data_IF_307007379649
#
_entry.id   IF_307007379649
#
_cell.length_a   1.000
_cell.length_b   1.000
_cell.length_c   1.000
_cell.angle_alpha   90.00
_cell.angle_beta   90.00
_cell.angle_gamma   90.00
#
_symmetry.space_group_name_H-M   'P 1'
#
loop_
_entity.id
_entity.type
_entity.pdbx_description
1 polymer ?
#
# COMPACT_ATOMS: atom_id res chain seq x y z
N UNK A 1 -4.41 -23.18 13.04
CA UNK A 1 -5.29 -22.47 12.22
C UNK A 1 -6.19 -22.12 13.48
N UNK A 2 -6.77 -21.09 13.96
CA UNK A 2 -7.40 -21.03 14.78
C UNK A 2 -9.17 -21.94 14.64
N UNK A 3 -9.19 -22.36 16.17
CA UNK A 3 -10.89 -23.24 15.65
C UNK A 3 -12.06 -22.27 14.73
N UNK A 4 -12.71 -22.26 14.57
CA UNK A 4 -13.62 -22.47 13.85
C UNK A 4 -14.62 -21.43 14.27
N UNK A 5 -14.85 -22.19 15.90
CA UNK A 5 -15.77 -21.18 16.88
C UNK A 5 -14.86 -19.90 17.13
N UNK A 6 -13.72 -19.92 17.79
CA UNK A 6 -12.92 -19.09 17.87
C UNK A 6 -12.64 -17.92 16.87
N UNK A 7 -12.82 -18.31 15.76
CA UNK A 7 -12.66 -17.39 14.70
C UNK A 7 -14.03 -16.86 14.29
N UNK A 8 -14.92 -17.65 14.56
CA UNK A 8 -16.25 -16.70 14.54
C UNK A 8 -16.44 -15.66 15.16
N UNK A 9 -16.18 -16.41 16.71
CA UNK A 9 -16.66 -16.14 17.73
C UNK A 9 -15.15 -13.93 17.80
N UNK A 10 -14.61 -14.15 17.22
CA UNK A 10 -13.77 -12.88 16.68
C UNK A 10 -14.31 -12.24 15.79
N UNK A 11 -14.59 -12.62 14.61
CA UNK A 11 -15.05 -11.80 14.13
C UNK A 11 -16.08 -11.13 14.11
N UNK A 12 -16.99 -11.46 14.53
CA UNK A 12 -18.45 -10.66 14.94
C UNK A 12 -18.03 -9.82 16.23
N UNK A 13 -17.25 -10.32 16.97
CA UNK A 13 -16.62 -8.83 17.96
C UNK A 13 -15.97 -7.93 17.42
N UNK A 14 -15.38 -7.89 16.50
CA UNK A 14 -14.56 -7.02 15.60
C UNK A 14 -15.10 -6.63 14.10
N UNK A 15 -16.16 -7.39 14.19
CA UNK A 15 -16.62 -6.37 12.53
C UNK A 15 -16.57 -6.75 11.63
N UNK A 16 -15.74 -8.36 11.48
CA UNK A 16 -14.78 -9.03 10.38
C UNK A 16 -15.69 -9.73 9.80
N UNK A 17 -15.86 -9.94 8.41
CA UNK A 17 -16.74 -10.87 7.45
C UNK A 17 -15.93 -12.67 7.33
N UNK A 18 -15.99 -13.04 8.40
CA UNK A 18 -15.84 -14.35 8.38
C UNK A 18 -15.36 -15.28 7.20
N UNK A 19 -16.33 -15.12 6.31
CA UNK A 19 -15.88 -15.84 4.65
C UNK A 19 -14.97 -15.35 4.24
N UNK A 20 -14.86 -13.60 4.28
CA UNK A 20 -13.59 -13.22 3.79
C UNK A 20 -11.92 -13.60 4.41
N UNK A 21 -12.37 -13.57 5.81
CA UNK A 21 -11.18 -13.90 7.04
C UNK A 21 -10.79 -15.61 5.81
N UNK A 22 -11.56 -16.45 6.07
CA UNK A 22 -11.24 -18.06 5.73
C UNK A 22 -10.91 -17.89 4.02
N UNK A 23 -11.31 -17.02 3.30
CA UNK A 23 -10.46 -17.05 2.11
C UNK A 23 -9.34 -16.60 2.16
N UNK A 24 -8.97 -15.12 2.75
CA UNK A 24 -7.49 -14.78 3.38
C UNK A 24 -6.68 -16.15 3.53
N UNK A 25 -7.34 -16.77 4.48
CA UNK A 25 -6.24 -17.98 5.14
C UNK A 25 -5.70 -18.65 3.68
N UNK A 26 -6.74 -19.19 3.08
CA UNK A 26 -6.63 -19.78 1.91
C UNK A 26 -5.76 -19.65 0.91
N UNK A 27 -5.95 -18.24 0.16
CA UNK A 27 -5.07 -17.64 -0.45
C UNK A 27 -3.53 -17.43 0.46
N UNK A 28 -3.29 -17.72 1.10
CA UNK A 28 -2.31 -17.03 1.84
C UNK A 28 -1.65 -18.43 2.01
N UNK A 29 -2.24 -19.35 2.30
CA UNK A 29 -1.53 -21.01 2.29
C UNK A 29 -1.31 -21.58 0.77
N UNK A 30 -1.90 -20.83 -0.16
CA UNK A 30 -1.65 -21.28 -1.53
C UNK A 30 -0.19 -20.56 -1.93
N UNK A 31 -0.21 -19.12 -1.68
CA UNK A 31 0.86 -18.29 -1.72
C UNK A 31 2.03 -18.99 -1.27
N UNK A 32 1.88 -19.05 -0.18
CA UNK A 32 3.22 -19.63 0.17
C UNK A 32 3.84 -21.13 0.47
N UNK A 33 2.85 -22.18 -0.14
CA UNK A 33 3.49 -23.45 -1.17
C UNK A 33 3.88 -23.11 -1.86
N UNK A 34 3.46 -22.15 -2.77
CA UNK A 34 4.39 -21.78 -4.04
C UNK A 34 5.68 -21.31 -3.76
N UNK A 35 5.61 -20.27 -2.87
CA UNK A 35 6.68 -19.77 -2.48
C UNK A 35 7.88 -20.57 -2.05
N UNK A 36 7.60 -21.76 -1.58
CA UNK A 36 8.37 -22.95 -1.02
C UNK A 36 8.81 -23.72 -2.68
N UNK A 37 7.86 -24.00 -3.39
CA UNK A 37 8.17 -24.62 -4.49
C UNK A 37 9.14 -23.83 -5.30
N UNK A 38 9.58 -22.75 -5.56
CA UNK A 38 10.03 -21.77 -5.93
C UNK A 38 11.04 -21.59 -5.28
N UNK A 39 11.90 -22.06 -4.46
CA UNK A 39 12.69 -21.54 -3.29
C UNK A 39 12.70 -20.44 -2.75
N UNK A 40 11.82 -19.53 -2.29
CA UNK A 40 11.54 -18.29 -2.35
C UNK A 40 11.51 -18.81 -0.47
N UNK A 41 12.47 -17.90 0.01
CA UNK A 41 12.20 -18.55 1.83
C UNK A 41 11.05 -17.13 2.31
N UNK A 42 10.14 -18.12 3.29
CA UNK A 42 9.05 -17.37 3.94
C UNK A 42 9.93 -16.91 5.46
N UNK A 43 10.20 -15.26 5.36
CA UNK A 43 10.68 -14.61 6.11
C UNK A 43 9.62 -12.91 6.75
N UNK A 44 9.58 -13.35 8.03
CA UNK A 44 9.14 -12.03 8.28
C UNK A 44 9.32 -10.52 8.57
N UNK A 45 8.83 -9.32 8.62
CA UNK A 45 9.30 -8.17 9.21
C UNK A 45 9.82 -8.02 10.64
N UNK A 46 9.18 -8.90 11.06
CA UNK A 46 8.94 -8.46 12.77
C UNK A 46 7.86 -7.66 13.36
N UNK A 47 8.61 -6.47 13.87
CA UNK A 47 7.85 -5.59 14.55
C UNK A 47 8.23 -3.80 13.71
N UNK A 48 9.14 -4.42 12.52
CA UNK A 48 10.21 -3.53 12.03
C UNK A 48 8.90 -3.57 10.48
N UNK A 49 7.98 -2.49 10.64
CA UNK A 49 7.14 -2.89 9.17
C UNK A 49 7.84 -2.23 8.27
N UNK A 50 9.34 -1.35 8.22
CA UNK A 50 9.90 -1.21 7.21
C UNK A 50 10.45 -1.85 5.72
N UNK A 51 10.76 -2.99 5.94
CA UNK A 51 10.97 -3.67 5.17
C UNK A 51 10.18 -3.84 4.20
N UNK A 52 8.52 -4.27 5.04
CA UNK A 52 7.39 -4.35 4.06
C UNK A 52 7.06 -3.51 3.64
N UNK A 53 7.15 -2.22 3.81
CA UNK A 53 6.54 -0.68 2.97
C UNK A 53 7.98 -1.10 2.06
N UNK A 54 8.72 -1.10 1.95
CA UNK A 54 10.07 -1.23 1.04
C UNK A 54 9.92 -1.61 0.00
N UNK A 55 9.12 -3.05 0.23
CA UNK A 55 8.54 -3.92 -1.00
C UNK A 55 7.16 -3.84 -1.09
N UNK A 56 5.78 -2.97 -0.66
CA UNK A 56 5.14 -2.62 -1.08
C UNK A 56 4.95 -0.78 -2.48
N UNK A 57 6.17 -0.12 -1.55
CA UNK A 57 6.96 0.65 -2.90
C UNK A 57 7.57 0.05 -4.30
N UNK A 58 7.88 -1.12 -3.82
CA UNK A 58 8.84 -1.83 -5.30
C UNK A 58 7.83 -2.11 -6.17
N UNK A 59 6.43 -2.45 -5.49
CA UNK A 59 5.48 -3.22 -6.29
C UNK A 59 4.54 -2.39 -7.08
N UNK A 60 4.40 -1.09 -6.22
CA UNK A 60 3.25 0.03 -6.38
C UNK A 60 4.49 1.28 -6.70
N UNK A 61 5.06 0.72 -7.26
CA UNK A 61 6.24 2.48 -7.13
C UNK A 61 5.66 4.02 -8.47
N UNK A 62 4.24 2.85 -9.33
CA UNK A 62 3.89 4.06 -9.94
C UNK A 62 2.75 4.82 -9.25
N UNK A 63 1.99 4.24 -8.32
CA UNK A 63 1.08 4.27 -7.25
C UNK A 63 1.62 4.88 -6.15
N UNK A 64 2.14 6.22 -6.42
CA UNK A 64 2.65 7.26 -4.87
C UNK A 64 1.73 8.60 -5.13
N UNK A 65 1.69 9.04 -3.90
CA UNK A 65 1.05 10.26 -3.81
C UNK A 65 1.68 11.00 -2.95
N UNK A 66 1.89 12.57 -2.71
CA UNK A 66 2.92 13.08 -2.03
C UNK A 66 1.78 14.31 -1.40
N UNK A 67 1.81 14.57 -0.08
CA UNK A 67 0.97 15.71 0.14
C UNK A 67 1.59 17.07 -0.43
N UNK A 68 1.07 18.01 -0.56
CA UNK A 68 1.57 19.56 -1.35
C UNK A 68 1.23 20.10 -0.54
N UNK A 69 2.38 21.69 -0.16
CA UNK A 69 2.56 22.49 0.24
C UNK A 69 0.90 23.12 1.16
N UNK A 70 -0.37 22.59 -0.42
CA UNK A 70 -1.39 23.73 -0.55
C UNK A 70 -1.88 22.52 -0.12
N UNK A 71 -2.05 21.75 0.69
CA UNK A 71 -2.93 20.74 1.51
C UNK A 71 -3.31 19.44 0.49
N UNK A 72 -2.84 19.46 -0.71
CA UNK A 72 -3.48 18.27 -1.55
C UNK A 72 -2.54 17.50 -1.58
N UNK A 73 -2.95 16.01 -2.12
CA UNK A 73 -2.43 14.84 -2.63
C UNK A 73 -2.12 15.49 -4.17
N UNK A 74 -1.37 14.66 -4.75
CA UNK A 74 -0.70 14.67 -5.99
C UNK A 74 0.17 13.31 -6.20
N UNK A 75 -0.53 12.49 -7.37
CA UNK A 75 0.52 11.33 -7.67
C UNK A 75 1.22 11.85 -8.55
N UNK A 76 2.77 10.84 -7.93
CA UNK A 76 3.68 11.05 -8.68
C UNK A 76 3.58 10.72 -10.09
N UNK A 77 3.47 9.99 -10.18
CA UNK A 77 2.99 9.45 -12.12
C UNK A 77 2.47 10.43 -12.85
N UNK A 78 1.23 10.73 -12.38
CA UNK A 78 0.58 11.27 -13.19
C UNK A 78 0.33 13.18 -12.91
N UNK A 79 0.64 13.87 -11.87
CA UNK A 79 0.19 14.85 -11.09
C UNK A 79 -0.91 14.89 -10.84
N UNK A 80 -1.91 13.85 -10.89
CA UNK A 80 -2.93 14.18 -10.10
C UNK A 80 -3.72 14.24 -9.22
N UNK A 81 -4.36 14.98 -8.85
CA UNK A 81 -4.93 15.61 -7.18
C UNK A 81 -5.69 14.28 -7.19
N UNK A 82 -5.65 13.67 -5.50
CA UNK A 82 -6.32 12.73 -5.44
C UNK A 82 -6.53 13.24 -3.62
N UNK A 83 -7.14 12.44 -3.04
CA UNK A 83 -7.11 12.65 -1.34
C UNK A 83 -7.22 11.23 -0.82
N UNK A 84 -6.90 10.69 0.23
CA UNK A 84 -6.95 9.62 1.36
C UNK A 84 -8.86 9.68 1.67
N UNK A 85 -9.02 8.67 0.88
CA UNK A 85 -10.23 7.78 1.14
C UNK A 85 -10.87 8.21 2.91
N UNK A 86 -12.53 8.41 2.77
CA UNK A 86 -12.61 9.22 4.45
C UNK A 86 -12.65 7.18 5.32
N UNK A 87 -12.62 6.15 4.96
CA UNK A 87 -12.66 5.33 5.65
C UNK A 87 -11.18 4.68 6.27
N UNK A 88 -10.15 5.51 5.37
CA UNK A 88 -8.36 5.00 5.75
C UNK A 88 -8.58 5.33 7.48
N UNK A 89 -7.91 4.53 7.55
CA UNK A 89 -7.07 4.84 9.62
C UNK A 89 -5.91 6.15 9.41
N UNK A 90 -5.83 6.30 7.83
CA UNK A 90 -4.70 7.67 7.40
C UNK A 90 -5.86 9.28 7.30
N UNK A 91 -7.12 9.06 7.00
CA UNK A 91 -7.79 9.98 6.68
C UNK A 91 -7.46 11.20 7.69
N UNK A 92 -7.24 11.16 8.68
CA UNK A 92 -6.80 12.49 9.51
C UNK A 92 -5.25 12.63 9.69
N UNK A 93 -4.31 11.91 9.35
CA UNK A 93 -3.37 11.85 9.70
C UNK A 93 -1.81 13.06 9.01
N UNK A 94 -2.59 13.16 7.55
CA UNK A 94 -2.24 14.25 6.58
C UNK A 94 -0.40 13.33 6.42
N UNK A 95 0.02 12.17 5.87
CA UNK A 95 1.42 11.70 5.92
C UNK A 95 1.79 12.30 4.74
N UNK A 96 3.42 12.57 4.74
CA UNK A 96 3.93 13.37 3.41
C UNK A 96 3.76 12.80 2.33
N UNK A 97 4.15 11.19 2.41
CA UNK A 97 4.07 10.45 1.39
C UNK A 97 3.24 8.89 1.11
N UNK A 98 2.70 8.87 0.65
CA UNK A 98 1.68 7.14 0.86
C UNK A 98 1.88 6.18 -0.72
N UNK A 99 1.90 5.53 -0.46
CA UNK A 99 1.79 4.26 -1.69
C UNK A 99 0.37 3.93 -1.15
N UNK A 100 -0.65 3.54 -2.59
CA UNK A 100 -1.75 2.95 -2.30
C UNK A 100 -2.10 2.05 -3.55
N UNK A 101 -3.02 1.02 -3.53
CA UNK A 101 -3.31 0.36 -4.42
C UNK A 101 -4.15 0.28 -5.49
N UNK A 102 -5.50 1.19 -5.16
CA UNK A 102 -6.49 1.40 -5.99
C UNK A 102 -6.92 2.51 -5.59
N UNK A 103 -7.49 3.41 -6.99
CA UNK A 103 -7.74 4.95 -6.87
C UNK A 103 -9.22 4.66 -7.51
N UNK A 104 -10.64 5.39 -6.58
CA UNK A 104 -12.01 5.12 -7.05
C UNK A 104 -11.92 6.85 -7.34
N UNK A 105 -12.53 7.04 -8.24
CA UNK A 105 -13.45 8.57 -9.19
C UNK A 105 -14.28 8.42 -8.59
N UNK A 106 -14.95 9.22 -8.07
CA UNK A 106 -16.36 9.71 -7.79
C UNK A 106 -16.93 11.02 -7.83
N UNK A 107 -17.13 12.07 -7.15
CA UNK A 107 -16.80 13.44 -7.00
C UNK A 107 -15.92 13.98 -6.88
N UNK A 108 -14.55 13.30 -6.33
CA UNK A 108 -13.44 13.30 -6.02
C UNK A 108 -12.44 12.03 -6.35
N UNK A 109 -11.26 11.95 -6.40
CA UNK A 109 -10.41 10.83 -6.77
C UNK A 109 -10.02 10.39 -5.32
N UNK A 110 -10.20 9.39 -5.07
CA UNK A 110 -9.85 9.04 -3.83
C UNK A 110 -9.03 7.75 -3.84
N UNK A 111 -7.89 7.45 -3.14
CA UNK A 111 -7.01 6.61 -2.78
C UNK A 111 -7.50 5.92 -1.53
N UNK A 112 -7.33 4.22 -2.22
CA UNK A 112 -7.26 3.69 -1.03
C UNK A 112 -5.87 2.34 -0.48
N UNK A 113 -6.08 1.49 0.43
CA UNK A 113 -5.08 0.63 0.75
C UNK A 113 -4.26 1.43 1.10
N UNK A 114 -3.69 2.27 1.30
CA UNK A 114 -2.77 3.63 1.68
C UNK A 114 -1.88 2.93 2.47
N UNK A 115 -0.30 3.06 2.56
CA UNK A 115 0.53 3.41 3.73
C UNK A 115 1.41 4.22 3.47
N UNK A 116 2.10 4.33 4.32
CA UNK A 116 2.82 5.46 4.44
C UNK A 116 4.34 4.90 4.62
N UNK A 117 5.09 5.90 2.89
CA UNK A 117 6.48 5.82 2.58
C UNK A 117 7.06 6.59 2.98
N UNK A 118 8.52 6.52 2.83
CA UNK A 118 9.66 7.59 2.96
C UNK A 118 9.71 7.85 1.60
N UNK A 119 10.09 9.03 0.97
CA UNK A 119 10.45 9.29 -0.24
C UNK A 119 11.88 8.39 -0.57
N UNK A 120 12.82 8.89 0.32
CA UNK A 120 14.05 8.28 -0.03
C UNK A 120 14.22 7.02 -0.26
N UNK A 121 13.22 6.36 0.05
CA UNK A 121 13.16 4.99 -0.97
C UNK A 121 12.77 4.90 -2.12
N UNK A 122 12.09 5.47 -2.69
CA UNK A 122 11.49 5.49 -3.39
C UNK A 122 12.55 5.61 -5.09
N UNK A 123 14.04 6.56 -5.09
CA UNK A 123 15.13 6.17 -6.08
C UNK A 123 15.26 4.96 -5.70
N UNK A 124 15.51 4.01 -4.98
CA UNK A 124 16.28 2.78 -4.66
C UNK A 124 14.94 1.91 -5.80
N UNK A 125 14.35 1.51 -5.14
CA UNK A 125 13.02 0.77 -5.31
C UNK A 125 12.96 0.59 -6.63
N UNK A 126 12.79 1.81 -7.72
CA UNK A 126 12.97 2.00 -8.54
C UNK A 126 13.71 2.50 -9.92
N UNK A 127 14.85 2.64 -9.52
CA UNK A 127 15.61 3.75 -9.85
C UNK A 127 15.96 4.30 -11.23
N UNK A 128 15.18 3.41 -12.15
CA UNK A 128 14.80 3.87 -13.58
C UNK A 128 13.96 4.99 -13.98
N UNK A 129 12.99 4.73 -12.72
CA UNK A 129 11.48 5.35 -13.34
C UNK A 129 11.52 6.51 -12.82
N UNK A 130 11.84 6.66 -11.04
CA UNK A 130 12.17 8.14 -10.96
C UNK A 130 13.74 8.91 -11.27
N UNK A 131 14.24 8.63 -11.92
CA UNK A 131 15.54 8.89 -12.94
C UNK A 131 14.90 10.00 -14.03
N UNK A 132 13.85 9.11 -15.05
CA UNK A 132 13.30 9.71 -15.67
C UNK A 132 12.38 10.76 -15.48
N UNK A 133 11.29 10.85 -14.12
CA UNK A 133 10.98 11.73 -13.92
C UNK A 133 11.40 12.90 -13.22
N UNK A 134 12.94 12.86 -12.21
CA UNK A 134 12.98 14.11 -12.09
C UNK A 134 13.57 14.90 -13.36
N UNK A 135 14.26 14.00 -14.44
CA UNK A 135 14.84 14.62 -15.50
C UNK A 135 13.56 15.70 -16.46
N UNK A 136 11.85 15.22 -16.40
CA UNK A 136 11.06 15.72 -16.82
C UNK A 136 10.92 16.74 -15.68
N UNK A 137 10.94 16.59 -14.57
CA UNK A 137 10.36 18.06 -13.36
C UNK A 137 11.72 19.08 -13.99
N UNK A 138 13.42 18.66 -14.27
CA UNK A 138 14.18 20.36 -14.27
C UNK A 138 13.88 20.48 -15.43
N UNK A 139 13.90 19.95 -16.92
CA UNK A 139 13.01 20.41 -17.92
C UNK A 139 11.64 21.93 -18.42
N UNK A 140 11.04 21.51 -17.27
CA UNK A 140 9.98 22.50 -17.52
C UNK A 140 10.28 23.69 -15.73
N UNK A 141 11.11 23.67 -15.01
CA UNK A 141 11.61 24.47 -14.29
C UNK A 141 12.78 25.48 -14.82
#
# INVERSE_FOLDING_TARGET
>A
VPSDFVLQAWCKENFVNKKNMLKAIEIRSQLADLCVKAGVPLRSCGQDSTAFRKCLASGLFTNVAELQKNGDYLTLDARKKVHIHPSSCLFSSSPACVVFTEMVETTKCYMRNLTVVDPDWLPDVAPQYFKKKRLGAKALS
#
